data_IF_935881438958
#
_entry.id   IF_935881438958
#
_cell.length_a   1.000
_cell.length_b   1.000
_cell.length_c   1.000
_cell.angle_alpha   90.00
_cell.angle_beta   90.00
_cell.angle_gamma   90.00
#
_symmetry.space_group_name_H-M   'P 1'
#
loop_
_entity.id
_entity.type
_entity.pdbx_description
1 polymer ?
#
# COMPACT_ATOMS: atom_id res chain seq x y z
N UNK A 1 9.59 -8.89 8.05
CA UNK A 1 8.75 -8.83 6.53
C UNK A 1 9.44 -8.91 5.27
N UNK A 2 9.46 -9.20 4.20
CA UNK A 2 10.28 -8.38 3.09
C UNK A 2 9.14 -8.43 2.07
N UNK A 3 9.79 -7.46 1.71
CA UNK A 3 8.75 -6.49 0.36
C UNK A 3 9.31 -6.90 -0.77
N UNK A 4 7.99 -7.44 -1.65
CA UNK A 4 8.32 -8.29 -2.83
C UNK A 4 8.82 -7.17 -3.90
N UNK A 5 10.38 -7.13 -3.70
CA UNK A 5 10.63 -6.83 -4.55
C UNK A 5 10.81 -6.95 -6.09
N UNK A 6 10.46 -8.23 -6.23
CA UNK A 6 10.23 -8.91 -7.29
C UNK A 6 9.21 -7.68 -8.72
N UNK A 7 7.79 -7.88 -7.35
CA UNK A 7 6.72 -7.27 -7.97
C UNK A 7 6.56 -5.81 -8.17
N UNK A 8 7.72 -4.76 -6.99
CA UNK A 8 8.16 -3.62 -6.80
C UNK A 8 8.81 -3.00 -7.98
N UNK A 9 9.88 -4.00 -8.46
CA UNK A 9 10.40 -3.53 -10.03
C UNK A 9 9.56 -3.85 -11.02
N UNK A 10 8.54 -5.02 -11.17
CA UNK A 10 7.53 -4.85 -11.93
C UNK A 10 6.74 -4.40 -12.26
N UNK A 11 6.21 -3.70 -11.05
CA UNK A 11 5.10 -2.29 -11.03
C UNK A 11 5.23 -1.71 -12.32
N UNK A 12 4.37 -2.29 -13.39
CA UNK A 12 4.17 -1.21 -14.39
C UNK A 12 2.88 0.24 -14.44
N UNK A 13 2.56 0.25 -13.34
CA UNK A 13 1.76 1.54 -13.42
C UNK A 13 1.80 2.61 -12.54
N UNK A 14 1.67 3.34 -12.16
CA UNK A 14 2.18 5.13 -12.31
C UNK A 14 2.38 4.64 -10.80
N UNK A 15 4.10 5.06 -10.71
CA UNK A 15 4.52 4.18 -9.65
C UNK A 15 4.26 5.72 -8.32
N UNK A 16 4.20 6.81 -9.11
CA UNK A 16 3.64 7.79 -8.21
C UNK A 16 2.33 7.88 -7.57
N UNK A 17 1.15 7.88 -8.23
CA UNK A 17 0.44 7.19 -8.12
C UNK A 17 0.03 6.17 -6.88
N UNK A 18 0.93 5.50 -7.25
CA UNK A 18 0.95 4.03 -6.50
C UNK A 18 1.29 4.34 -5.04
N UNK A 19 2.44 5.14 -4.90
CA UNK A 19 3.03 5.70 -3.36
C UNK A 19 2.44 6.41 -2.77
N UNK A 20 1.86 7.58 -3.43
CA UNK A 20 0.51 8.54 -2.80
C UNK A 20 -0.53 7.44 -2.11
N UNK A 21 -1.25 6.40 -2.89
CA UNK A 21 -2.30 5.83 -2.50
C UNK A 21 -1.62 4.64 -1.10
N UNK A 22 -0.54 4.73 -1.14
CA UNK A 22 0.28 3.90 -0.08
C UNK A 22 0.33 4.21 1.05
N UNK A 23 1.19 5.52 0.89
CA UNK A 23 0.88 6.57 1.86
C UNK A 23 -0.78 7.15 2.63
N UNK A 24 -1.70 7.15 2.03
CA UNK A 24 -3.30 7.45 1.89
C UNK A 24 -3.57 6.47 3.05
N UNK A 25 -3.16 5.01 2.39
CA UNK A 25 -3.65 3.74 3.46
C UNK A 25 -2.71 4.02 4.53
N UNK A 26 -1.75 4.42 4.79
CA UNK A 26 -0.97 4.34 6.24
C UNK A 26 -1.85 5.13 7.09
N UNK A 27 -1.94 6.52 6.25
CA UNK A 27 -3.29 7.31 7.38
C UNK A 27 -4.80 6.65 7.69
N UNK A 28 -5.10 5.05 7.48
CA UNK A 28 -6.13 4.88 7.51
C UNK A 28 -6.04 3.75 7.90
N UNK A 29 -4.57 2.99 8.51
CA UNK A 29 -4.65 1.68 9.25
C UNK A 29 -5.46 0.91 10.05
N UNK A 30 -6.20 1.70 10.85
CA UNK A 30 -7.78 1.51 12.12
C UNK A 30 -8.81 1.03 10.70
N UNK A 31 -8.88 1.19 9.74
CA UNK A 31 -10.00 0.40 8.56
C UNK A 31 -9.13 -0.58 7.71
N UNK A 32 -8.29 -1.17 8.18
CA UNK A 32 -7.40 -2.33 7.20
C UNK A 32 -7.82 -3.71 7.86
N UNK A 33 -8.57 -4.16 7.21
CA UNK A 33 -9.10 -5.93 8.00
C UNK A 33 -7.70 -6.50 7.48
N UNK A 34 -7.31 -7.21 8.60
CA UNK A 34 -6.11 -8.49 8.41
C UNK A 34 -4.74 -7.37 9.25
N UNK A 35 -4.83 -6.33 9.54
CA UNK A 35 -3.46 -5.63 9.92
C UNK A 35 -3.39 -6.09 11.62
N UNK A 36 -2.20 -6.56 11.77
CA UNK A 36 -1.85 -6.83 13.11
C UNK A 36 -1.71 -5.60 14.13
N UNK A 37 -2.71 -5.27 14.44
CA UNK A 37 -2.67 -4.42 15.55
C UNK A 37 -1.48 -4.43 16.73
N UNK A 38 -1.03 -5.82 17.10
CA UNK A 38 -0.36 -5.70 17.56
C UNK A 38 1.47 -5.78 17.73
N UNK A 39 2.06 -5.35 16.76
CA UNK A 39 3.52 -5.81 15.67
C UNK A 39 3.90 -4.41 15.44
N UNK A 40 4.39 -3.59 15.90
CA UNK A 40 5.22 -2.31 16.22
C UNK A 40 5.64 -1.91 15.12
N UNK A 41 4.96 -0.36 15.85
CA UNK A 41 5.15 1.07 14.43
C UNK A 41 6.14 1.14 13.53
N UNK A 42 6.88 0.69 13.75
CA UNK A 42 8.34 0.84 12.69
C UNK A 42 8.11 -0.18 11.09
N UNK A 43 7.27 -1.08 11.25
CA UNK A 43 6.77 -2.02 9.65
C UNK A 43 5.59 -1.46 9.29
N UNK A 44 4.76 -0.85 9.77
CA UNK A 44 3.25 -0.26 8.99
C UNK A 44 3.82 0.35 7.60
N UNK A 45 4.91 0.86 6.97
CA UNK A 45 4.80 1.10 5.54
C UNK A 45 5.31 -0.38 4.77
N UNK A 46 6.43 -1.42 5.29
CA UNK A 46 6.58 -2.69 4.37
C UNK A 46 5.50 -3.47 4.36
N UNK A 47 4.44 -3.35 5.46
CA UNK A 47 3.33 -4.26 5.48
C UNK A 47 1.98 -3.85 4.82
N UNK A 48 2.14 -2.43 4.08
CA UNK A 48 0.92 -1.89 3.37
C UNK A 48 1.22 -1.70 2.13
N UNK A 49 2.78 -1.88 1.64
CA UNK A 49 3.20 -2.28 0.44
C UNK A 49 3.19 -3.39 -0.15
N UNK A 50 3.11 -4.93 1.03
CA UNK A 50 3.32 -6.00 0.68
C UNK A 50 1.56 -6.05 0.32
N UNK A 51 0.65 -5.43 1.16
CA UNK A 51 -0.92 -5.50 1.02
C UNK A 51 -1.06 -5.27 -0.57
N UNK A 52 -0.26 -3.70 -1.26
CA UNK A 52 -1.15 -3.29 -1.69
C UNK A 52 -0.61 -4.42 -3.27
N UNK A 53 1.06 -4.52 -3.15
CA UNK A 53 1.75 -5.50 -4.19
C UNK A 53 1.26 -6.80 -4.60
N UNK A 54 0.46 -7.48 -3.28
CA UNK A 54 -0.52 -8.47 -3.40
C UNK A 54 -2.13 -8.59 -3.81
N UNK A 55 -2.33 -7.15 -4.68
CA UNK A 55 -3.58 -7.36 -4.65
C UNK A 55 -4.94 -6.78 -3.47
N UNK A 56 -4.28 -7.36 -1.85
CA UNK A 56 -5.10 -7.38 -0.96
C UNK A 56 -5.84 -5.48 -1.19
N UNK A 57 -4.84 -5.15 -0.99
CA UNK A 57 -5.67 -3.48 -0.85
C UNK A 57 -5.86 -3.17 -1.99
N UNK A 58 -6.52 -2.30 -2.91
CA UNK A 58 -6.59 -1.53 -4.53
C UNK A 58 -6.71 -0.42 -4.01
N UNK A 59 -6.10 0.49 -5.13
CA UNK A 59 -6.34 1.90 -5.02
C UNK A 59 -7.42 2.02 -6.36
N UNK A 60 -8.11 2.84 -6.51
CA UNK A 60 -8.67 3.45 -7.68
C UNK A 60 -8.14 4.96 -7.93
N UNK A 61 -7.40 5.73 -9.58
CA UNK A 61 -7.26 6.96 -9.42
C UNK A 61 -8.48 7.38 -9.95
N UNK A 62 -9.00 8.33 -9.37
CA UNK A 62 -10.46 9.39 -9.94
C UNK A 62 -9.90 10.59 -10.17
N UNK A 63 -9.88 10.82 -11.82
CA UNK A 63 -9.27 12.40 -12.42
C UNK A 63 -10.51 13.22 -11.84
N UNK A 64 -10.44 14.14 -10.84
CA UNK A 64 -11.44 14.80 -10.54
C UNK A 64 -11.65 15.82 -12.00
N UNK A 65 -11.99 15.64 -12.70
CA UNK A 65 -12.10 16.82 -14.01
C UNK A 65 -12.66 17.90 -13.17
N UNK A 66 -12.01 18.81 -13.38
CA UNK A 66 -12.57 20.47 -13.35
C UNK A 66 -13.40 20.92 -14.15
#
# INVERSE_FOLDING_TARGET
MIIPLDKLIAFEDNRYVFSCAAMKVVDKLGNIEGYPESDKNWKVVPNILNLMLNNTIKYEFKEETK
#
